data_IF_907404219229
#
_entry.id   IF_907404219229
#
_cell.length_a   1.000
_cell.length_b   1.000
_cell.length_c   1.000
_cell.angle_alpha   90.00
_cell.angle_beta   90.00
_cell.angle_gamma   90.00
#
_symmetry.space_group_name_H-M   'P 1'
#
loop_
_entity.id
_entity.type
_entity.pdbx_description
1 polymer ?
#
# COMPACT_ATOMS: atom_id res chain seq x y z
N UNK A 1 23.02 -1.06 -4.38
CA UNK A 1 23.15 0.34 -4.09
C UNK A 1 21.33 0.86 -5.09
N UNK A 2 20.91 2.03 -3.86
CA UNK A 2 19.80 2.61 -4.48
C UNK A 2 19.69 3.39 -5.58
N UNK A 3 18.87 3.01 -6.24
CA UNK A 3 17.96 3.98 -6.99
C UNK A 3 18.99 5.08 -7.40
N UNK A 4 19.97 5.30 -8.57
CA UNK A 4 21.22 5.59 -8.58
C UNK A 4 20.99 7.55 -8.48
N UNK A 5 21.93 7.40 -7.66
CA UNK A 5 21.73 8.92 -7.38
C UNK A 5 21.09 9.49 -6.08
N UNK A 6 21.71 9.13 -4.37
CA UNK A 6 21.78 10.33 -3.42
C UNK A 6 20.71 11.15 -3.86
N UNK A 7 21.12 12.28 -5.08
CA UNK A 7 20.54 13.26 -5.11
C UNK A 7 19.15 13.60 -5.41
N UNK A 8 18.52 12.65 -5.61
CA UNK A 8 17.36 12.88 -5.75
C UNK A 8 16.53 12.29 -5.01
N UNK A 9 16.73 12.04 -3.76
CA UNK A 9 16.09 11.60 -2.59
C UNK A 9 16.20 12.44 -1.58
N UNK A 10 16.92 13.66 -1.83
CA UNK A 10 17.49 14.63 -0.34
C UNK A 10 16.38 15.60 -0.46
N UNK A 11 15.86 15.98 -1.19
CA UNK A 11 14.45 17.00 -1.46
C UNK A 11 13.16 16.18 -0.78
N UNK A 12 12.80 15.41 -1.22
CA UNK A 12 11.42 14.94 -0.84
C UNK A 12 11.88 13.75 -0.15
N UNK A 13 12.24 13.19 0.60
CA UNK A 13 12.13 12.22 1.84
C UNK A 13 11.50 12.89 2.76
N UNK A 14 10.22 11.98 3.36
CA UNK A 14 9.23 11.99 4.30
C UNK A 14 8.90 13.36 3.61
N UNK A 15 7.90 13.99 2.84
CA UNK A 15 7.73 15.22 2.81
C UNK A 15 6.44 15.79 4.08
N UNK A 16 6.63 16.98 4.37
CA UNK A 16 5.40 17.26 4.80
C UNK A 16 3.57 17.28 4.07
N UNK A 17 2.85 17.34 4.28
CA UNK A 17 1.21 17.46 4.12
C UNK A 17 1.24 18.55 3.48
N UNK A 18 1.87 19.34 4.43
CA UNK A 18 1.36 21.16 3.08
C UNK A 18 2.78 21.23 1.96
N UNK A 19 3.77 20.37 2.31
CA UNK A 19 5.02 19.73 0.98
C UNK A 19 3.78 19.06 -0.02
N UNK A 20 3.28 17.62 0.32
CA UNK A 20 3.04 16.76 -0.77
C UNK A 20 1.57 18.02 -1.44
N UNK A 21 0.73 18.71 -0.58
CA UNK A 21 -0.71 19.25 -1.05
C UNK A 21 0.09 20.24 -2.08
N UNK A 22 1.15 21.20 -1.83
CA UNK A 22 1.98 22.27 -3.07
C UNK A 22 1.98 21.54 -4.47
N UNK A 23 2.76 20.03 -3.78
CA UNK A 23 3.32 19.09 -5.08
C UNK A 23 2.28 18.80 -6.00
N UNK A 24 1.24 18.02 -4.97
CA UNK A 24 0.25 18.02 -5.78
C UNK A 24 -1.17 18.45 -6.61
N UNK A 25 -1.14 19.61 -5.89
CA UNK A 25 -2.05 20.66 -6.61
C UNK A 25 -1.34 21.58 -7.56
N UNK A 26 0.20 21.55 -7.84
CA UNK A 26 0.72 22.74 -8.86
C UNK A 26 -0.04 22.61 -9.80
N UNK A 27 -0.15 23.79 -10.63
CA UNK A 27 -0.41 24.42 -12.13
C UNK A 27 0.19 23.54 -12.82
N UNK A 28 1.54 23.71 -12.96
CA UNK A 28 2.11 22.98 -13.69
C UNK A 28 2.10 21.25 -13.96
N UNK A 29 1.20 20.63 -13.14
CA UNK A 29 0.54 19.15 -13.40
C UNK A 29 -0.46 18.93 -14.35
N UNK A 30 -0.06 17.54 -15.24
CA UNK A 30 -1.05 17.39 -15.91
C UNK A 30 -1.26 15.73 -15.87
N UNK A 31 -2.11 15.82 -16.85
CA UNK A 31 -2.38 14.52 -16.63
C UNK A 31 -2.72 13.93 -15.13
N UNK A 32 -2.61 11.94 -15.04
CA UNK A 32 -3.38 11.84 -13.58
C UNK A 32 -2.29 12.34 -12.38
N UNK A 33 -1.38 13.33 -12.53
CA UNK A 33 -0.56 14.08 -11.69
C UNK A 33 -1.29 14.99 -10.96
N UNK A 34 -2.25 15.87 -11.64
CA UNK A 34 -3.30 16.58 -10.85
C UNK A 34 -4.23 16.33 -10.11
N UNK A 35 -3.82 17.24 -9.18
CA UNK A 35 -4.78 16.90 -8.14
C UNK A 35 -5.52 18.26 -7.93
N UNK A 36 -6.82 17.96 -7.44
CA UNK A 36 -7.78 19.01 -7.58
C UNK A 36 -8.40 18.88 -6.13
N UNK A 37 -7.93 20.96 -5.99
CA UNK A 37 -8.39 21.08 -4.51
C UNK A 37 -10.05 20.90 -4.12
N UNK A 38 -10.69 20.65 -2.82
CA UNK A 38 -12.14 20.37 -3.02
C UNK A 38 -12.45 21.29 -1.90
N UNK A 39 -14.13 21.54 -2.13
CA UNK A 39 -14.87 22.73 -0.66
C UNK A 39 -14.61 21.81 0.66
N UNK A 40 -14.26 20.97 0.64
CA UNK A 40 -13.52 20.08 1.54
C UNK A 40 -12.01 20.41 2.13
N UNK A 41 -11.47 20.95 1.80
CA UNK A 41 -10.11 21.31 1.56
C UNK A 41 -9.34 20.22 1.86
N UNK A 42 -9.51 19.57 0.69
CA UNK A 42 -8.86 17.54 0.66
C UNK A 42 -8.58 17.83 -1.08
N UNK A 43 -7.56 16.93 -1.47
CA UNK A 43 -7.20 16.66 -2.80
C UNK A 43 -7.95 15.66 -3.65
N UNK A 44 -8.75 15.77 -4.45
CA UNK A 44 -9.05 14.88 -5.24
C UNK A 44 -8.62 14.56 -6.86
N UNK A 45 -7.92 13.44 -7.18
CA UNK A 45 -7.09 13.08 -7.69
C UNK A 45 -8.01 11.33 -8.68
N UNK A 46 -7.38 11.70 -10.17
CA UNK A 46 -7.86 10.37 -10.75
C UNK A 46 -7.02 9.39 -11.05
N UNK A 47 -7.09 8.67 -10.95
CA UNK A 47 -6.49 7.30 -11.10
C UNK A 47 -6.16 6.42 -12.65
N UNK A 48 -6.53 6.94 -12.90
CA UNK A 48 -6.70 7.02 -14.99
C UNK A 48 -7.93 5.24 -14.80
N UNK A 49 -7.31 4.33 -15.85
CA UNK A 49 -8.26 3.27 -16.08
C UNK A 49 -8.49 2.32 -15.13
N UNK A 50 -7.60 2.61 -13.86
CA UNK A 50 -7.51 1.46 -12.89
C UNK A 50 -8.12 1.89 -11.87
N UNK A 51 -9.58 1.77 -11.55
CA UNK A 51 -10.16 2.28 -10.24
C UNK A 51 -10.11 1.71 -9.16
N UNK A 52 -9.47 0.69 -9.32
CA UNK A 52 -9.03 -0.51 -8.64
C UNK A 52 -7.86 -1.54 -8.54
N UNK A 53 -7.74 -2.27 -7.48
CA UNK A 53 -6.38 -3.38 -7.57
C UNK A 53 -6.60 -4.37 -8.92
N UNK A 54 -5.18 -4.32 -10.11
CA UNK A 54 -5.18 -5.56 -11.01
C UNK A 54 -4.73 -7.08 -10.69
N UNK A 55 -5.28 -8.03 -10.21
CA UNK A 55 -5.51 -9.06 -9.56
C UNK A 55 -4.53 -10.38 -11.00
N UNK A 56 -4.88 -9.88 -11.63
CA UNK A 56 -4.69 -10.85 -13.33
C UNK A 56 -3.22 -10.38 -13.22
N UNK A 57 -2.81 -9.17 -13.37
CA UNK A 57 -1.39 -8.42 -13.81
C UNK A 57 -0.50 -8.58 -12.43
N UNK A 58 -1.15 -9.45 -11.05
CA UNK A 58 -0.14 -9.42 -9.71
C UNK A 58 0.71 -10.61 -9.72
N UNK A 59 1.88 -10.45 -9.97
CA UNK A 59 2.44 -12.07 -9.74
C UNK A 59 3.96 -11.98 -8.89
N UNK A 60 4.52 -12.91 -7.96
CA UNK A 60 5.20 -13.67 -7.50
C UNK A 60 6.77 -14.01 -7.46
N UNK A 61 7.81 -13.75 -7.89
CA UNK A 61 8.99 -14.46 -7.84
C UNK A 61 8.61 -15.77 -7.39
N UNK A 62 9.07 -16.72 -8.21
CA UNK A 62 9.18 -18.20 -8.12
C UNK A 62 10.65 -18.60 -7.66
N UNK A 63 11.02 -18.42 -6.59
CA UNK A 63 12.74 -19.22 -6.63
C UNK A 63 12.48 -20.16 -5.31
N UNK A 64 13.74 -20.74 -4.78
CA UNK A 64 13.98 -21.81 -3.85
C UNK A 64 13.71 -21.32 -2.56
N UNK A 65 13.22 -20.32 -2.46
CA UNK A 65 12.35 -19.80 -0.79
C UNK A 65 11.14 -19.60 -0.71
N UNK A 66 10.21 -19.25 -1.65
CA UNK A 66 8.87 -18.76 -2.33
C UNK A 66 8.22 -20.18 -2.39
N UNK A 67 9.20 -21.09 -3.59
CA UNK A 67 8.24 -21.95 -4.27
C UNK A 67 7.24 -22.71 -3.70
N UNK A 68 7.67 -23.65 -2.31
CA UNK A 68 6.86 -24.27 -1.40
C UNK A 68 6.06 -23.56 0.05
N UNK A 69 6.67 -22.09 0.10
CA UNK A 69 5.48 -21.60 1.19
C UNK A 69 4.18 -20.14 0.00
N UNK A 70 4.41 -20.13 -0.69
CA UNK A 70 3.34 -19.36 -1.18
C UNK A 70 2.15 -20.50 -2.13
N UNK A 71 0.91 -20.11 -1.47
CA UNK A 71 -0.33 -20.60 -2.23
C UNK A 71 -0.25 -20.37 -4.19
N UNK A 72 0.54 -20.85 -4.93
CA UNK A 72 0.51 -20.40 -6.37
C UNK A 72 -1.35 -21.04 -6.45
N UNK A 73 -1.33 -20.42 -7.96
CA UNK A 73 -2.37 -20.48 -8.86
C UNK A 73 -2.20 -21.77 -9.92
N UNK A 74 -2.79 -22.44 -9.43
CA UNK A 74 -2.97 -23.85 -10.13
C UNK A 74 -4.27 -23.94 -11.15
N UNK A 75 -4.54 -24.89 -12.22
CA UNK A 75 -5.63 -25.35 -12.71
C UNK A 75 -6.86 -25.69 -12.22
N UNK A 76 -6.62 -26.32 -10.54
CA UNK A 76 -7.33 -26.83 -9.70
C UNK A 76 -7.77 -26.29 -8.96
N UNK A 77 -6.93 -24.93 -8.36
CA UNK A 77 -6.91 -23.97 -7.45
C UNK A 77 -6.86 -22.88 -7.79
N UNK A 78 -7.48 -22.46 -8.74
CA UNK A 78 -7.14 -20.36 -9.06
C UNK A 78 -7.38 -19.64 -7.97
N UNK A 79 -6.46 -18.92 -8.20
CA UNK A 79 -6.27 -17.48 -7.17
C UNK A 79 -5.35 -16.28 -8.06
N UNK A 80 -5.00 -15.56 -7.46
CA UNK A 80 -4.39 -14.39 -7.85
C UNK A 80 -3.08 -14.30 -7.29
N UNK A 81 -2.11 -15.64 -7.22
CA UNK A 81 -0.70 -15.77 -6.95
C UNK A 81 -0.12 -16.32 -8.09
N UNK A 82 0.29 -15.37 -9.45
CA UNK A 82 0.90 -15.80 -10.47
C UNK A 82 2.16 -15.89 -10.30
N UNK A 83 2.98 -17.12 -10.49
CA UNK A 83 4.11 -17.15 -10.69
C UNK A 83 5.27 -15.99 -11.81
N UNK A 84 6.31 -15.87 -11.36
CA UNK A 84 6.78 -14.93 -11.75
C UNK A 84 8.30 -15.21 -12.00
N UNK A 85 9.33 -15.51 -13.06
CA UNK A 85 10.69 -16.42 -13.28
C UNK A 85 11.80 -14.96 -12.24
N UNK A 86 12.70 -15.23 -12.13
CA UNK A 86 13.76 -14.41 -11.59
C UNK A 86 14.42 -13.41 -12.54
N UNK A 87 14.53 -13.84 -14.23
CA UNK A 87 14.81 -13.51 -15.28
C UNK A 87 13.36 -12.07 -15.54
N UNK A 88 12.29 -12.80 -15.60
CA UNK A 88 11.28 -11.44 -15.79
C UNK A 88 11.41 -10.57 -14.81
N UNK A 89 12.11 -10.79 -13.30
CA UNK A 89 11.57 -10.14 -12.27
C UNK A 89 12.94 -9.00 -12.77
N UNK A 90 13.58 -9.41 -13.01
CA UNK A 90 15.11 -8.81 -13.12
C UNK A 90 14.72 -7.64 -14.26
N UNK A 91 14.25 -7.80 -15.16
CA UNK A 91 13.77 -7.19 -16.50
C UNK A 91 12.62 -5.80 -16.04
N UNK A 92 11.34 -6.71 -15.47
CA UNK A 92 10.39 -5.33 -14.52
C UNK A 92 11.22 -4.65 -13.54
N UNK A 93 11.90 -4.75 -12.70
CA UNK A 93 12.64 -4.40 -11.69
C UNK A 93 14.09 -3.06 -12.56
N UNK A 94 14.41 -3.36 -13.85
CA UNK A 94 15.35 -2.73 -14.34
C UNK A 94 14.45 -1.44 -15.05
N UNK A 95 13.40 -1.67 -15.74
CA UNK A 95 12.38 -1.12 -16.65
C UNK A 95 11.85 -0.31 -15.01
N UNK A 96 11.22 -0.66 -14.39
CA UNK A 96 11.07 0.40 -13.21
C UNK A 96 12.18 1.36 -12.86
N UNK A 97 12.96 0.94 -12.53
CA UNK A 97 14.42 2.00 -12.05
C UNK A 97 14.82 3.18 -13.32
N UNK A 98 14.64 2.12 -14.17
CA UNK A 98 15.15 3.40 -15.62
C UNK A 98 13.78 4.47 -15.50
N UNK A 99 12.22 4.25 -15.26
CA UNK A 99 11.35 5.08 -15.12
C UNK A 99 11.80 5.83 -13.83
N UNK A 100 12.31 5.87 -13.04
CA UNK A 100 12.49 6.52 -11.45
C UNK A 100 13.55 7.08 -11.09
N UNK A 101 14.69 6.93 -12.39
CA UNK A 101 15.79 7.69 -12.33
C UNK A 101 15.81 8.57 -13.23
N UNK A 102 16.58 9.76 -12.69
CA UNK A 102 16.84 11.18 -13.33
C UNK A 102 15.61 11.90 -13.15
N UNK A 103 14.91 11.88 -12.19
CA UNK A 103 13.18 12.57 -11.96
C UNK A 103 13.27 12.67 -10.71
N UNK A 104 12.30 14.05 -10.24
CA UNK A 104 11.63 14.30 -8.93
C UNK A 104 11.23 13.08 -8.38
N UNK A 105 11.34 12.28 -6.88
CA UNK A 105 11.42 11.14 -6.66
C UNK A 105 10.41 11.96 -5.19
N UNK A 106 9.57 10.92 -4.58
CA UNK A 106 9.00 11.00 -3.21
C UNK A 106 8.92 9.55 -2.66
N UNK A 107 9.96 9.86 -1.60
CA UNK A 107 10.28 8.77 -0.88
C UNK A 107 9.71 9.05 0.36
N UNK A 108 9.02 7.62 0.82
CA UNK A 108 8.47 7.55 2.23
C UNK A 108 8.62 6.46 3.07
N UNK A 109 9.23 6.33 3.86
CA UNK A 109 9.90 6.13 5.08
C UNK A 109 8.58 5.36 6.24
N UNK A 110 7.73 3.99 5.98
CA UNK A 110 6.64 4.02 7.17
C UNK A 110 6.72 2.88 7.39
N UNK A 111 5.96 2.19 8.66
CA UNK A 111 5.40 0.87 9.34
C UNK A 111 4.43 0.80 8.74
N UNK A 112 4.31 -0.24 8.56
CA UNK A 112 3.18 -1.44 8.79
C UNK A 112 3.01 -2.51 9.05
N UNK A 113 2.37 -2.24 10.47
CA UNK A 113 1.79 -3.13 11.98
C UNK A 113 1.92 -1.84 12.70
N UNK A 114 1.39 -1.98 13.90
CA UNK A 114 1.31 -1.38 14.89
C UNK A 114 2.11 -1.58 16.10
N UNK A 115 2.71 -3.29 16.04
CA UNK A 115 2.84 -3.42 17.14
C UNK A 115 4.82 -3.67 16.28
N UNK A 116 5.57 -3.07 17.74
CA UNK A 116 6.82 -2.88 17.25
C UNK A 116 7.87 -3.96 16.65
N UNK A 117 7.35 -5.02 17.66
CA UNK A 117 7.98 -5.97 17.12
C UNK A 117 7.77 -7.00 16.06
N UNK A 118 6.69 -6.81 15.14
CA UNK A 118 6.02 -7.28 14.20
C UNK A 118 6.22 -6.91 13.01
N UNK A 119 6.63 -5.07 13.22
CA UNK A 119 6.04 -4.34 11.80
C UNK A 119 7.26 -4.58 10.76
N UNK A 120 6.68 -4.14 9.79
CA UNK A 120 7.56 -3.93 8.49
C UNK A 120 8.04 -3.00 8.18
N UNK A 121 9.34 -2.34 8.31
CA UNK A 121 9.68 -0.93 8.03
C UNK A 121 9.75 -1.27 6.17
N UNK A 122 9.12 0.03 5.61
CA UNK A 122 8.59 -0.02 4.41
C UNK A 122 9.15 1.05 3.74
N UNK A 123 10.17 1.32 2.66
CA UNK A 123 10.40 2.56 2.01
C UNK A 123 9.82 2.45 0.79
N UNK A 124 8.99 3.72 0.90
CA UNK A 124 8.05 3.50 -0.76
C UNK A 124 8.73 4.71 -1.70
N UNK A 125 9.34 4.45 -2.93
CA UNK A 125 9.42 5.58 -4.13
C UNK A 125 8.83 5.66 -4.85
N UNK A 126 8.42 6.73 -5.18
CA UNK A 126 7.11 6.85 -6.18
C UNK A 126 7.19 8.19 -6.25
N UNK A 127 6.95 8.43 -8.20
CA UNK A 127 7.39 9.50 -8.97
C UNK A 127 5.93 10.23 -8.95
N UNK A 128 4.78 10.27 -7.95
CA UNK A 128 3.62 11.20 -8.02
C UNK A 128 3.37 11.95 -6.88
N UNK A 129 3.36 12.66 -6.34
CA UNK A 129 2.99 13.55 -5.45
C UNK A 129 1.92 12.95 -4.27
N UNK A 130 0.68 12.85 -4.76
CA UNK A 130 -0.51 12.21 -4.32
C UNK A 130 -0.29 10.91 -4.02
N UNK A 131 1.00 9.80 -4.72
CA UNK A 131 0.58 8.54 -4.44
C UNK A 131 1.60 8.70 -2.87
N UNK A 132 2.75 9.52 -3.06
CA UNK A 132 3.27 9.80 -1.48
C UNK A 132 1.99 9.82 -0.61
N UNK A 133 1.60 11.34 -0.67
CA UNK A 133 0.42 11.62 0.24
C UNK A 133 -0.74 10.34 0.61
N UNK A 134 -0.77 9.58 -0.48
CA UNK A 134 -1.84 8.45 0.15
C UNK A 134 -0.93 7.51 0.96
N UNK A 135 0.33 7.26 0.69
CA UNK A 135 0.63 6.22 1.72
C UNK A 135 1.35 6.88 3.22
N UNK A 136 1.46 8.03 3.19
CA UNK A 136 1.83 8.70 3.78
C UNK A 136 0.12 8.72 5.02
N UNK A 137 -0.44 8.63 4.40
CA UNK A 137 -1.79 8.26 5.09
C UNK A 137 -2.15 7.08 5.57
N UNK A 138 -1.82 5.91 5.05
CA UNK A 138 -2.50 4.73 4.94
C UNK A 138 -1.53 4.03 5.78
N UNK A 139 -0.24 4.25 6.11
CA UNK A 139 1.22 3.74 7.12
C UNK A 139 1.55 4.38 8.13
N UNK A 140 1.82 3.82 8.90
CA UNK A 140 2.44 4.37 10.44
C UNK A 140 3.41 5.14 10.27
N UNK A 141 3.56 6.42 10.68
CA UNK A 141 4.36 7.16 10.20
C UNK A 141 5.66 7.09 11.33
N UNK A 142 7.17 7.01 11.03
CA UNK A 142 7.94 7.14 12.12
C UNK A 142 7.87 8.12 12.79
N UNK A 143 8.73 8.20 13.86
CA UNK A 143 8.82 9.24 14.93
C UNK A 143 10.52 10.00 14.19
N UNK A 144 10.91 11.12 14.53
CA UNK A 144 11.90 11.76 13.79
C UNK A 144 13.29 11.06 14.17
N UNK A 145 13.18 10.53 15.60
CA UNK A 145 14.24 9.37 16.03
C UNK A 145 14.51 8.07 15.40
N UNK A 146 13.07 7.56 15.03
CA UNK A 146 13.01 6.15 14.04
C UNK A 146 13.70 6.33 12.45
N UNK A 147 13.61 7.59 12.07
CA UNK A 147 13.58 8.33 10.93
C UNK A 147 15.31 8.83 10.54
N UNK A 148 15.73 8.31 11.97
CA UNK A 148 17.58 9.22 11.89
C UNK A 148 18.20 7.76 11.33
N UNK A 149 17.96 6.50 11.97
CA UNK A 149 18.47 5.05 11.96
C UNK A 149 17.37 4.57 11.30
N UNK A 150 16.27 4.80 10.38
CA UNK A 150 15.28 3.86 9.46
C UNK A 150 16.07 3.18 8.15
N UNK A 151 15.98 1.55 8.44
CA UNK A 151 16.84 0.88 7.65
C UNK A 151 15.45 -0.12 7.25
N UNK A 152 14.83 0.14 5.50
CA UNK A 152 13.66 -0.89 5.59
C UNK A 152 13.88 -2.26 5.03
N UNK A 153 12.72 -2.75 6.00
CA UNK A 153 12.56 -4.03 5.83
C UNK A 153 12.29 -4.52 4.16
N UNK A 154 11.42 -3.68 3.55
CA UNK A 154 10.57 -3.84 2.55
C UNK A 154 11.15 -2.23 0.99
N UNK A 155 10.95 -2.61 0.26
CA UNK A 155 11.05 -1.51 -0.87
C UNK A 155 10.17 -1.58 -1.54
N UNK A 156 9.53 -0.53 -1.77
CA UNK A 156 8.04 -0.57 -2.84
C UNK A 156 8.70 0.50 -3.91
N UNK A 157 8.78 -0.52 -5.28
CA UNK A 157 9.61 0.96 -6.40
C UNK A 157 7.82 1.18 -7.28
N UNK A 158 7.31 2.52 -7.16
CA UNK A 158 6.08 2.75 -8.13
C UNK A 158 6.10 3.38 -9.13
N UNK A 159 6.84 2.64 -10.14
CA UNK A 159 6.57 3.75 -11.54
C UNK A 159 5.26 3.56 -12.63
N UNK A 160 4.46 4.34 -12.36
CA UNK A 160 3.24 4.63 -12.74
C UNK A 160 2.65 4.93 -13.89
N UNK A 161 3.82 5.48 -14.56
CA UNK A 161 4.38 5.89 -15.82
C UNK A 161 5.25 4.85 -16.95
N UNK A 162 5.60 4.02 -16.38
CA UNK A 162 6.35 2.83 -17.29
C UNK A 162 5.03 2.32 -17.88
N UNK A 163 5.52 0.96 -18.83
CA UNK A 163 5.08 0.25 -19.27
C UNK A 163 5.65 -1.06 -19.58
N UNK A 164 5.24 -2.07 -19.83
CA UNK A 164 5.62 -3.44 -20.21
C UNK A 164 5.52 -3.55 -21.23
N UNK A 165 5.73 -3.06 -22.33
CA UNK A 165 5.60 -3.21 -24.37
C UNK A 165 5.68 -4.39 -24.25
N UNK A 166 6.71 -5.39 -23.90
CA UNK A 166 7.05 -6.65 -24.37
C UNK A 166 6.42 -7.47 -23.49
N UNK A 167 5.38 -7.20 -22.77
CA UNK A 167 4.78 -8.14 -22.19
C UNK A 167 4.46 -9.16 -22.12
N UNK A 168 4.18 -9.65 -23.54
CA UNK A 168 3.67 -10.98 -24.18
C UNK A 168 4.76 -11.93 -23.66
N UNK A 169 6.58 -11.42 -24.24
CA UNK A 169 7.10 -12.17 -24.27
C UNK A 169 8.16 -12.67 -23.21
N UNK A 170 7.64 -11.81 -21.93
CA UNK A 170 8.14 -12.09 -20.66
C UNK A 170 6.96 -12.49 -20.05
N UNK A 171 5.68 -13.28 -20.73
CA UNK A 171 4.63 -14.05 -20.33
C UNK A 171 3.52 -13.44 -19.14
N UNK A 172 3.57 -12.26 -19.43
CA UNK A 172 2.66 -11.19 -18.30
C UNK A 172 1.06 -10.78 -19.40
N UNK A 173 0.62 -10.76 -18.31
CA UNK A 173 -0.84 -10.80 -18.54
C UNK A 173 -1.26 -9.76 -19.54
N UNK A 174 -0.67 -8.55 -19.25
CA UNK A 174 -0.74 -7.01 -19.79
C UNK A 174 0.67 -5.98 -19.22
N UNK A 175 0.53 -4.77 -20.59
CA UNK A 175 1.28 -3.54 -20.17
C UNK A 175 1.99 -3.41 -18.62
N UNK A 176 0.68 -3.75 -17.78
CA UNK A 176 0.09 -3.77 -16.23
C UNK A 176 1.09 -5.23 -15.98
N UNK A 177 1.60 -4.39 -15.04
CA UNK A 177 2.82 -5.21 -13.88
C UNK A 177 3.00 -4.86 -12.51
N UNK A 178 2.19 -5.81 -11.27
CA UNK A 178 2.23 -5.79 -9.67
C UNK A 178 3.22 -7.12 -9.64
N UNK A 179 4.36 -6.98 -9.10
CA UNK A 179 5.43 -7.95 -9.05
C UNK A 179 5.86 -7.82 -7.58
N UNK A 180 6.05 -9.04 -6.65
CA UNK A 180 6.70 -9.19 -5.54
C UNK A 180 7.71 -10.11 -5.74
N UNK A 181 9.03 -9.67 -5.31
CA UNK A 181 10.15 -10.41 -4.92
C UNK A 181 10.14 -10.54 -3.14
N UNK A 182 9.69 -11.74 -2.87
CA UNK A 182 9.84 -12.05 -1.21
C UNK A 182 11.13 -12.43 -0.77
N UNK A 183 11.87 -12.71 -1.55
CA UNK A 183 13.02 -13.11 -0.41
C UNK A 183 14.24 -11.58 -0.90
N UNK A 184 14.50 -10.91 -1.94
CA UNK A 184 14.68 -9.43 -1.97
C UNK A 184 14.10 -8.78 -1.54
N UNK A 185 13.07 -8.97 -0.79
CA UNK A 185 11.97 -7.91 -0.08
C UNK A 185 10.99 -6.89 -0.86
N UNK A 186 10.98 -6.84 -2.10
CA UNK A 186 11.24 -5.76 -3.14
C UNK A 186 9.49 -6.02 -3.56
N UNK A 187 8.95 -4.70 -3.97
CA UNK A 187 7.46 -4.74 -4.64
C UNK A 187 7.87 -3.67 -5.87
N UNK A 188 7.65 -4.20 -7.19
CA UNK A 188 7.52 -3.24 -8.36
C UNK A 188 5.95 -3.22 -8.73
N UNK A 189 5.93 -1.74 -9.57
CA UNK A 189 4.39 -1.74 -9.67
C UNK A 189 4.51 -0.70 -11.23
N UNK A 190 4.01 -0.98 -12.06
CA UNK A 190 4.27 -0.73 -13.32
C UNK A 190 2.91 -0.24 -13.67
N UNK A 191 2.42 1.28 -14.71
CA UNK A 191 1.32 1.04 -15.02
C UNK A 191 0.10 1.06 -14.74
N UNK A 192 -0.07 1.48 -13.59
CA UNK A 192 -1.48 1.35 -12.39
C UNK A 192 -1.13 2.62 -11.66
N UNK A 193 -2.23 3.77 -11.95
CA UNK A 193 -1.64 4.96 -10.77
C UNK A 193 -2.90 4.79 -9.24
N UNK A 194 -3.16 3.17 -9.18
CA UNK A 194 -4.14 3.07 -8.02
C UNK A 194 -3.16 3.15 -6.52
N UNK A 195 -3.32 3.89 -5.79
CA UNK A 195 -2.29 3.75 -4.88
C UNK A 195 -2.91 2.22 -3.94
N UNK A 196 -3.68 2.34 -4.26
CA UNK A 196 -4.36 0.96 -3.18
C UNK A 196 -3.85 -0.70 -3.41
N UNK A 197 -2.67 -0.25 -4.86
CA UNK A 197 -1.70 -1.66 -5.01
C UNK A 197 -0.45 -1.46 -4.06
N UNK A 198 -0.15 -0.57 -3.54
CA UNK A 198 1.13 -0.72 -2.64
C UNK A 198 0.33 -0.80 -1.18
N UNK A 199 -0.79 -0.13 -1.03
CA UNK A 199 -1.36 -0.60 1.00
C UNK A 199 -1.69 -2.39 0.64
N UNK A 200 -2.52 -3.01 -0.61
CA UNK A 200 -2.57 -4.02 -0.35
C UNK A 200 -1.52 -5.41 -0.78
N UNK A 201 -0.26 -4.49 -1.46
CA UNK A 201 0.67 -4.94 -1.44
C UNK A 201 1.68 -5.53 -0.25
N UNK A 202 1.79 -4.70 0.55
CA UNK A 202 2.28 -4.34 2.09
C UNK A 202 1.29 -5.69 2.75
N UNK A 203 0.09 -5.47 2.86
CA UNK A 203 -1.00 -6.66 3.25
C UNK A 203 -0.49 -7.83 3.22
N UNK A 204 -0.35 -7.96 1.56
CA UNK A 204 0.06 -9.25 1.26
C UNK A 204 1.06 -9.97 1.45
N UNK A 205 2.47 -8.64 2.09
CA UNK A 205 3.42 -9.31 2.74
C UNK A 205 3.51 -9.75 4.05
N UNK A 206 2.78 -8.72 4.91
CA UNK A 206 2.13 -8.88 6.28
C UNK A 206 1.36 -10.32 6.67
N UNK A 207 0.36 -10.71 5.32
CA UNK A 207 -0.07 -11.80 5.19
C UNK A 207 0.66 -13.47 5.21
N UNK A 208 1.63 -12.92 4.59
CA UNK A 208 2.99 -13.87 4.31
C UNK A 208 3.75 -14.04 5.43
N UNK A 209 4.41 -13.27 5.62
CA UNK A 209 5.58 -12.85 6.73
C UNK A 209 5.48 -13.49 8.04
N UNK A 210 3.67 -12.79 8.46
CA UNK A 210 3.22 -13.06 10.22
C UNK A 210 2.83 -14.47 10.64
N UNK A 211 2.15 -15.25 9.86
CA UNK A 211 1.82 -17.18 9.57
C UNK A 211 3.07 -17.62 9.91
N UNK A 212 3.99 -17.10 8.97
CA UNK A 212 5.61 -18.10 9.26
C UNK A 212 6.14 -18.25 10.36
N UNK A 213 6.04 -16.68 11.42
CA UNK A 213 5.99 -16.63 12.92
C UNK A 213 5.18 -17.17 13.65
N UNK A 214 3.90 -17.85 13.47
CA UNK A 214 3.13 -18.29 14.35
C UNK A 214 1.93 -17.11 14.67
N UNK A 215 1.60 -15.69 13.76
CA UNK A 215 1.28 -14.88 14.21
C UNK A 215 0.11 -14.87 12.93
N UNK A 216 -1.26 -14.31 13.09
CA UNK A 216 -2.58 -14.41 12.23
C UNK A 216 -2.48 -13.05 11.63
N UNK A 217 -2.70 -13.47 10.74
CA UNK A 217 -2.98 -11.88 9.83
C UNK A 217 -4.13 -12.02 9.17
N UNK A 218 -5.01 -11.34 9.32
CA UNK A 218 -6.61 -10.82 9.26
C UNK A 218 -6.63 -9.65 7.98
N UNK A 219 -7.90 -10.22 7.07
CA UNK A 219 -8.95 -9.36 6.55
C UNK A 219 -10.01 -9.14 7.43
N UNK A 220 -9.75 -8.10 8.44
CA UNK A 220 -11.03 -7.97 9.21
C UNK A 220 -10.85 -6.85 9.87
N UNK A 221 -12.04 -5.94 10.55
CA UNK A 221 -12.44 -5.16 11.23
C UNK A 221 -12.54 -5.70 12.89
N UNK A 222 -11.47 -4.89 13.69
CA UNK A 222 -11.74 -4.91 14.96
C UNK A 222 -11.72 -3.34 15.73
N UNK A 223 -12.54 -3.94 17.13
CA UNK A 223 -12.78 -3.39 17.95
C UNK A 223 -12.57 -3.47 19.22
N UNK A 224 -11.99 -2.63 20.20
CA UNK A 224 -12.27 -2.94 21.51
C UNK A 224 -13.19 -2.27 22.58
N UNK A 225 -13.41 -2.66 24.15
CA UNK A 225 -14.22 -1.63 24.52
C UNK A 225 -13.69 -0.40 25.08
N UNK A 226 -14.54 0.71 25.80
CA UNK A 226 -13.52 1.67 26.42
C UNK A 226 -12.66 1.80 27.45
N UNK A 227 -12.04 0.11 27.69
CA UNK A 227 -10.92 0.17 28.29
C UNK A 227 -10.20 -0.64 27.78
N UNK A 228 -10.01 -0.88 26.65
CA UNK A 228 -8.71 -1.19 25.84
C UNK A 228 -8.94 -3.18 25.83
N UNK A 229 -10.13 -3.28 26.32
CA UNK A 229 -10.38 -4.66 26.64
C UNK A 229 -11.30 -5.55 25.66
N UNK A 230 -11.95 -7.02 25.91
CA UNK A 230 -12.64 -7.32 25.39
C UNK A 230 -13.05 -7.30 23.30
N UNK A 231 -11.84 -7.52 22.93
CA UNK A 231 -11.67 -7.45 21.76
C UNK A 231 -12.69 -8.30 20.91
N UNK A 232 -13.45 -7.29 19.93
CA UNK A 232 -14.10 -8.01 18.95
C UNK A 232 -13.75 -7.45 17.12
N UNK A 233 -13.60 -9.13 16.73
CA UNK A 233 -13.10 -9.16 15.60
C UNK A 233 -14.57 -8.91 14.89
N UNK A 234 -14.58 -8.60 12.88
CA UNK A 234 -15.22 -8.79 12.12
C UNK A 234 -15.22 -9.20 11.13
N UNK A 235 -15.57 -10.32 10.53
CA UNK A 235 -15.25 -10.97 9.36
C UNK A 235 -16.24 -10.54 8.09
N UNK A 236 -16.07 -10.27 7.06
CA UNK A 236 -17.11 -10.67 5.91
C UNK A 236 -16.60 -9.73 4.78
N UNK A 237 -17.38 -9.79 3.96
CA UNK A 237 -16.75 -8.97 2.11
C UNK A 237 -16.95 -8.05 2.07
N UNK A 238 -16.70 -7.47 1.16
CA UNK A 238 -16.50 -6.13 1.07
C UNK A 238 -17.91 -5.76 0.83
N UNK A 239 -18.47 -4.52 1.57
CA UNK A 239 -19.64 -4.57 1.66
C UNK A 239 -20.75 -4.77 2.38
N UNK A 240 -20.46 -5.38 3.07
CA UNK A 240 -21.42 -6.46 4.39
C UNK A 240 -21.34 -5.99 5.79
N UNK A 241 -20.84 -4.52 5.89
CA UNK A 241 -20.73 -3.57 7.22
C UNK A 241 -19.80 -3.89 8.01
N UNK A 242 -18.70 -4.63 7.73
CA UNK A 242 -17.93 -4.63 8.59
C UNK A 242 -17.34 -3.26 9.44
N UNK A 243 -17.36 -2.31 8.42
CA UNK A 243 -16.88 -0.75 8.48
C UNK A 243 -17.32 -0.57 9.92
N UNK A 244 -18.76 -0.53 9.54
CA UNK A 244 -20.36 0.23 9.78
C UNK A 244 -20.46 -0.47 11.54
N UNK A 245 -20.13 -1.88 11.63
CA UNK A 245 -20.39 -2.54 12.89
C UNK A 245 -19.27 -2.38 13.83
N UNK A 246 -18.17 -2.05 13.43
CA UNK A 246 -16.83 -1.75 14.22
C UNK A 246 -16.01 -0.18 14.65
N UNK A 247 -16.79 0.73 13.47
CA UNK A 247 -17.12 2.29 14.40
C UNK A 247 -18.47 2.23 15.51
N UNK A 248 -18.77 1.60 16.15
CA UNK A 248 -19.64 1.73 17.45
C UNK A 248 -19.13 2.72 17.86
N UNK A 249 -19.63 4.26 18.35
CA UNK A 249 -19.37 4.98 19.54
C UNK A 249 -19.03 4.86 20.54
N UNK A 250 -19.81 3.75 20.77
CA UNK A 250 -19.61 3.08 22.53
C UNK A 250 -18.39 2.18 22.82
N UNK A 251 -17.81 2.03 21.66
CA UNK A 251 -15.99 0.96 21.63
C UNK A 251 -14.89 2.06 20.89
N UNK A 252 -13.85 1.37 20.91
CA UNK A 252 -12.37 2.05 20.78
C UNK A 252 -12.45 1.10 19.07
N UNK A 253 -12.58 2.01 18.27
CA UNK A 253 -11.67 1.55 17.07
C UNK A 253 -10.46 0.90 16.97
N UNK A 254 -10.03 -0.21 16.82
CA UNK A 254 -8.71 -0.58 16.31
C UNK A 254 -8.37 -0.60 14.63
N UNK A 255 -9.26 -0.79 13.75
CA UNK A 255 -8.52 -0.05 12.95
C UNK A 255 -10.34 -0.98 11.92
N UNK A 256 -10.26 -0.95 10.44
CA UNK A 256 -11.62 -1.48 9.76
C UNK A 256 -11.78 -2.25 8.55
N UNK A 257 -9.74 -2.50 8.27
CA UNK A 257 -9.51 -3.35 7.42
C UNK A 257 -8.71 -4.39 7.74
N UNK A 258 -7.44 -4.24 8.17
CA UNK A 258 -6.25 -5.51 7.86
C UNK A 258 -5.68 -5.61 9.48
N UNK A 259 -5.52 -6.46 10.01
CA UNK A 259 -4.90 -6.81 11.62
C UNK A 259 -3.99 -7.39 11.64
N UNK A 260 -3.08 -8.28 12.65
CA UNK A 260 -2.26 -9.10 13.01
C UNK A 260 -2.78 -9.88 14.42
N UNK A 261 -3.03 -10.59 15.00
CA UNK A 261 -2.94 -11.08 15.82
C UNK A 261 -2.24 -12.45 16.53
N UNK A 262 -1.87 -11.40 17.83
CA UNK A 262 -0.31 -12.19 18.63
C UNK A 262 -0.74 -12.44 20.00
N UNK A 263 0.49 -12.92 20.73
CA UNK A 263 0.15 -13.27 22.13
C UNK A 263 -0.27 -12.09 23.37
N UNK A 264 0.27 -10.92 22.19
CA UNK A 264 -0.34 -9.46 23.23
C UNK A 264 -1.62 -8.90 22.50
N UNK A 265 -2.69 -9.47 21.72
CA UNK A 265 -3.57 -8.74 21.52
C UNK A 265 -3.74 -8.65 19.99
N UNK A 266 -4.61 -7.85 19.06
CA UNK A 266 -4.71 -7.47 17.60
C UNK A 266 -4.42 -6.21 17.64
N UNK A 267 -3.49 -6.29 16.86
CA UNK A 267 -2.96 -4.61 16.11
C UNK A 267 -3.43 -4.34 14.98
N UNK A 268 -3.60 -2.92 14.56
CA UNK A 268 -3.98 -2.34 13.28
C UNK A 268 -2.44 -2.36 12.32
N UNK A 269 -2.94 -3.14 11.18
CA UNK A 269 -1.46 -3.17 10.28
C UNK A 269 -1.40 -1.55 9.10
N UNK A 270 -2.13 -0.59 9.51
CA UNK A 270 -2.51 0.71 9.29
C UNK A 270 -2.58 1.60 9.94
N UNK A 271 -2.00 3.15 9.21
CA UNK A 271 -1.64 4.33 9.94
C UNK A 271 -2.78 5.22 10.04
N UNK A 272 -3.91 4.54 8.82
CA UNK A 272 -5.57 5.64 8.52
C UNK A 272 -6.56 4.61 7.73
N UNK A 273 -7.37 5.23 7.38
CA UNK A 273 -8.96 4.58 7.05
C UNK A 273 -9.18 4.72 5.49
N UNK A 274 -9.25 3.75 4.97
CA UNK A 274 -9.60 3.97 3.41
C UNK A 274 -11.06 3.33 2.95
N UNK A 275 -12.31 4.05 2.60
CA UNK A 275 -13.34 3.70 2.57
C UNK A 275 -14.24 4.03 1.06
N UNK A 276 -14.82 3.80 0.72
CA UNK A 276 -15.62 3.95 -0.50
C UNK A 276 -16.41 4.68 -0.39
N UNK A 277 -16.01 6.02 -0.28
CA UNK A 277 -17.25 6.83 -0.22
C UNK A 277 -18.52 7.25 -1.65
N UNK A 278 -18.63 6.38 -2.00
CA UNK A 278 -19.75 6.57 -3.13
C UNK A 278 -21.37 7.17 -2.40
N UNK A 279 -21.40 7.79 -2.63
CA UNK A 279 -22.67 9.01 -2.31
C UNK A 279 -22.57 9.14 -0.95
N UNK A 280 -21.41 9.23 -0.59
CA UNK A 280 -21.29 9.92 0.81
C UNK A 280 -22.38 11.02 1.61
N UNK A 281 -23.18 10.68 2.64
CA UNK A 281 -23.88 11.67 2.84
C UNK A 281 -23.84 11.80 4.51
N UNK A 282 -23.60 13.45 4.67
CA UNK A 282 -23.13 13.94 6.14
C UNK A 282 -24.40 13.30 7.13
N UNK A 283 -25.70 12.97 6.68
CA UNK A 283 -26.29 12.61 7.73
C UNK A 283 -27.21 11.37 8.35
N UNK A 284 -26.24 10.79 7.20
CA UNK A 284 -26.20 9.12 7.30
C UNK A 284 -25.20 8.57 7.31
N UNK A 285 -23.86 9.15 7.53
CA UNK A 285 -22.70 8.47 7.59
C UNK A 285 -21.74 9.79 8.13
N UNK A 286 -21.78 10.52 9.50
CA UNK A 286 -21.47 11.98 9.91
C UNK A 286 -20.07 11.52 10.30
N UNK A 287 -19.84 10.22 11.01
CA UNK A 287 -18.27 10.09 11.20
C UNK A 287 -17.32 9.56 10.20
N UNK A 288 -17.56 9.21 9.29
CA UNK A 288 -16.37 8.84 7.87
C UNK A 288 -17.34 10.69 7.07
N UNK A 289 -17.63 11.16 7.01
CA UNK A 289 -17.94 12.41 6.46
C UNK A 289 -17.17 13.60 7.23
N UNK A 290 -17.23 13.66 8.33
CA UNK A 290 -16.08 14.75 9.23
C UNK A 290 -15.16 13.93 9.60
N UNK A 291 -14.49 13.08 9.06
CA UNK A 291 -13.08 12.63 9.17
C UNK A 291 -12.42 12.96 7.72
N UNK A 292 -13.03 13.29 6.55
CA UNK A 292 -12.24 13.99 5.95
C UNK A 292 -11.62 15.57 5.69
N UNK A 293 -10.78 15.39 5.50
CA UNK A 293 -9.68 16.55 6.07
C UNK A 293 -8.46 16.45 5.10
N UNK A 294 -7.67 17.65 5.40
CA UNK A 294 -6.43 18.06 4.92
C UNK A 294 -5.55 17.78 5.97
#
# INVERSE_FOLDING_TARGET
GLVGSEMCIRDSHNPSYEVLFEEETKASNEGYEVGQNTELDTVNVMTGVFTGRSPKDKYIVMDENSKDTVWWTTDAYKNDNHPMTEETWAVVKDLAKKELCNKKLYVVDAFCGANKDTRMAVRFIVEVAWQAHFVTNMFIQPSAEELENFEPDFVVYNASKAKVENYKELGLNSETCVAFNITSKEQVIINTWYGGEMKKGMFSMMNYYLPLKGIASMHCSANADMNGENTAIFFGLSGTGKTTLSTDPKRLLIGDDEHGWDDNGVFNFEGGCYAKVINLDKDSEPDIYNAIRR
#
